data_IF_478435832724
#
_entry.id   IF_478435832724
#
_cell.length_a   1.000
_cell.length_b   1.000
_cell.length_c   1.000
_cell.angle_alpha   90.00
_cell.angle_beta   90.00
_cell.angle_gamma   90.00
#
_symmetry.space_group_name_H-M   'P 1'
#
loop_
_entity.id
_entity.type
_entity.pdbx_description
1 polymer ?
#
# COMPACT_ATOMS: atom_id res chain seq x y z
N UNK A 1 5.21 -6.50 17.41
CA UNK A 1 3.97 -7.44 16.55
C UNK A 1 3.62 -6.79 15.95
N UNK A 2 3.24 -7.70 14.79
CA UNK A 2 2.84 -7.09 13.29
C UNK A 2 1.17 -6.52 13.73
N UNK A 3 1.43 -5.38 12.46
CA UNK A 3 -0.32 -5.21 11.91
C UNK A 3 -0.97 -5.66 11.17
N UNK A 4 -1.88 -5.66 11.91
CA UNK A 4 -2.90 -6.34 10.63
C UNK A 4 -4.80 -5.26 10.17
N UNK A 5 -4.96 -4.92 8.79
CA UNK A 5 -5.27 -3.92 8.41
C UNK A 5 -6.39 -4.64 7.72
N UNK A 6 -7.90 -4.06 8.25
CA UNK A 6 -8.87 -5.11 7.48
C UNK A 6 -9.53 -3.93 6.67
N UNK A 7 -10.26 -4.10 5.91
CA UNK A 7 -11.07 -3.60 4.74
C UNK A 7 -12.58 -4.12 4.81
N UNK A 8 -13.62 -3.65 5.04
CA UNK A 8 -15.17 -4.00 5.36
C UNK A 8 -15.87 -3.17 4.03
N UNK A 9 -16.53 -3.73 3.61
CA UNK A 9 -18.03 -3.25 2.29
C UNK A 9 -18.92 -2.47 3.25
N UNK A 10 -19.54 -2.09 2.82
CA UNK A 10 -20.51 -1.11 3.64
C UNK A 10 -21.98 -2.65 4.28
N UNK A 11 -21.65 -3.72 3.89
CA UNK A 11 -22.96 -4.68 3.93
C UNK A 11 -22.07 -5.68 5.55
N UNK A 12 -20.79 -4.89 5.82
CA UNK A 12 -19.89 -5.42 7.03
C UNK A 12 -18.90 -6.77 6.38
N UNK A 13 -19.36 -7.41 5.01
CA UNK A 13 -17.70 -8.26 4.71
C UNK A 13 -16.77 -7.72 4.81
N UNK A 14 -15.80 -8.58 5.39
CA UNK A 14 -14.23 -8.83 5.31
C UNK A 14 -14.02 -8.72 3.17
N UNK A 15 -13.97 -7.64 3.20
CA UNK A 15 -12.94 -8.00 1.84
C UNK A 15 -11.23 -7.70 1.23
N UNK A 16 -10.89 -7.27 1.98
CA UNK A 16 -9.67 -7.30 2.03
C UNK A 16 -8.77 -7.23 3.64
N UNK A 17 -7.29 -7.47 3.48
CA UNK A 17 -6.85 -7.81 4.49
C UNK A 17 -5.32 -7.86 4.06
N UNK A 18 -4.34 -6.71 5.32
CA UNK A 18 -3.05 -6.37 5.04
C UNK A 18 -2.63 -6.86 6.32
N UNK A 19 -1.51 -7.83 6.13
CA UNK A 19 -1.14 -8.72 7.45
C UNK A 19 0.36 -8.30 7.72
N UNK A 20 1.06 -7.50 8.27
CA UNK A 20 2.45 -7.65 8.24
C UNK A 20 3.16 -8.82 8.81
N UNK A 21 3.78 -9.54 8.42
CA UNK A 21 4.80 -10.76 8.78
C UNK A 21 5.81 -9.96 9.76
N UNK A 22 5.72 -10.93 10.65
CA UNK A 22 6.82 -10.73 11.77
C UNK A 22 7.99 -11.86 11.62
N UNK A 23 9.12 -11.62 12.19
CA UNK A 23 10.25 -12.20 11.93
C UNK A 23 11.18 -12.14 10.62
N UNK A 24 10.47 -11.08 9.96
CA UNK A 24 11.34 -10.96 9.02
C UNK A 24 12.51 -9.87 8.96
N UNK A 25 13.41 -9.95 8.38
CA UNK A 25 14.59 -8.71 8.33
C UNK A 25 14.25 -7.19 7.99
N UNK A 26 13.29 -7.37 6.96
CA UNK A 26 13.06 -5.90 6.44
C UNK A 26 11.10 -6.14 6.86
N UNK A 27 10.52 -5.49 7.01
CA UNK A 27 8.93 -5.14 6.71
C UNK A 27 8.61 -5.85 5.67
N UNK A 28 7.54 -6.89 5.65
CA UNK A 28 6.83 -7.88 4.62
C UNK A 28 5.46 -7.38 4.80
N UNK A 29 4.73 -7.07 4.48
CA UNK A 29 3.15 -7.20 4.44
C UNK A 29 2.41 -7.93 3.52
N UNK A 30 1.69 -8.91 3.44
CA UNK A 30 0.76 -9.44 2.93
C UNK A 30 -0.43 -9.11 2.87
N UNK A 31 -1.21 -9.34 1.31
CA UNK A 31 -2.28 -8.97 0.92
C UNK A 31 -3.64 -10.50 0.57
N UNK A 32 -4.12 -10.26 0.95
CA UNK A 32 -5.45 -10.96 1.29
C UNK A 32 -6.54 -10.26 1.07
N UNK A 33 -7.40 -11.21 -0.46
CA UNK A 33 -8.56 -10.32 -1.35
C UNK A 33 -9.70 -11.89 -0.40
N UNK A 34 -10.47 -11.65 0.53
CA UNK A 34 -11.66 -12.43 0.67
C UNK A 34 -11.16 -13.55 1.35
N UNK A 35 -9.97 -13.61 2.02
CA UNK A 35 -9.22 -14.63 2.56
C UNK A 35 -8.32 -15.23 1.92
N UNK A 36 -8.19 -14.94 0.82
CA UNK A 36 -7.36 -15.75 -0.31
C UNK A 36 -5.56 -14.59 -0.27
N UNK A 37 -4.76 -15.01 -0.24
CA UNK A 37 -3.57 -14.84 -0.25
C UNK A 37 -3.22 -14.15 -1.87
N UNK A 38 -3.17 -12.91 -2.22
CA UNK A 38 -3.09 -12.54 -3.70
C UNK A 38 -1.50 -11.92 -4.08
N UNK A 39 -0.54 -11.73 -3.34
CA UNK A 39 0.56 -10.99 -3.26
C UNK A 39 1.14 -10.34 -2.16
N UNK A 40 2.82 -9.31 -1.70
CA UNK A 40 2.80 -9.26 -1.04
C UNK A 40 3.79 -7.45 -1.17
N UNK A 41 3.79 -6.81 -0.25
CA UNK A 41 4.35 -5.76 -0.25
C UNK A 41 5.33 -5.98 0.19
N UNK A 42 6.73 -5.66 0.25
CA UNK A 42 8.34 -5.05 0.81
C UNK A 42 8.96 -3.88 0.52
N UNK A 43 9.33 -3.97 1.88
CA UNK A 43 10.76 -2.95 1.59
C UNK A 43 11.99 -3.25 1.30
N UNK A 44 12.40 -2.73 0.43
CA UNK A 44 13.80 -2.87 -0.08
C UNK A 44 14.83 -2.24 1.14
N UNK A 45 15.93 -3.05 0.62
CA UNK A 45 17.40 -2.19 1.22
C UNK A 45 17.46 -1.18 0.53
N UNK A 46 17.83 0.29 1.20
CA UNK A 46 18.36 0.84 0.64
C UNK A 46 18.24 2.39 1.33
N UNK A 47 19.95 2.72 1.01
CA UNK A 47 20.44 3.94 1.80
C UNK A 47 19.85 5.28 1.92
N UNK A 48 19.19 5.23 0.90
CA UNK A 48 18.50 6.96 0.59
C UNK A 48 17.38 7.34 1.12
N UNK A 49 16.55 6.04 0.30
CA UNK A 49 14.94 6.62 -0.02
C UNK A 49 14.47 4.84 0.29
N UNK A 50 13.31 5.37 0.81
CA UNK A 50 12.61 4.26 1.20
C UNK A 50 12.06 3.25 -0.84
N UNK A 51 12.19 2.36 -0.33
CA UNK A 51 11.66 1.44 -1.67
C UNK A 51 10.89 -0.21 -1.60
N UNK A 52 10.06 0.12 -2.52
CA UNK A 52 9.23 -0.90 -2.22
C UNK A 52 9.33 -2.02 -3.35
N UNK A 53 8.75 -3.14 -2.94
CA UNK A 53 9.14 -4.30 -4.54
C UNK A 53 7.28 -4.47 -3.80
N UNK A 54 6.41 -5.01 -4.92
CA UNK A 54 5.16 -5.38 -5.24
C UNK A 54 5.06 -6.36 -5.78
N UNK A 55 5.01 -7.33 -4.91
CA UNK A 55 4.76 -8.96 -5.49
C UNK A 55 2.68 -9.18 -6.23
N UNK A 56 2.18 -8.28 -7.01
CA UNK A 56 0.98 -8.57 -7.28
C UNK A 56 0.97 -7.93 -8.78
N UNK A 57 0.36 -8.48 -9.55
CA UNK A 57 0.41 -7.98 -11.15
C UNK A 57 1.28 -7.24 -11.57
N UNK A 58 2.72 -7.38 -11.26
CA UNK A 58 3.51 -6.56 -11.96
C UNK A 58 3.44 -5.07 -11.53
N UNK A 59 2.71 -5.09 -10.19
CA UNK A 59 2.72 -3.23 -9.99
C UNK A 59 3.94 -2.95 -9.42
N UNK A 60 4.53 -1.69 -9.65
CA UNK A 60 5.20 -0.60 -9.30
C UNK A 60 4.67 0.28 -8.57
N UNK A 61 5.67 1.01 -7.64
CA UNK A 61 5.45 2.10 -7.26
C UNK A 61 6.79 3.36 -7.54
N UNK A 62 6.89 4.24 -7.64
CA UNK A 62 7.53 5.30 -7.66
C UNK A 62 7.03 6.38 -6.79
N UNK A 63 7.98 7.76 -6.69
CA UNK A 63 7.81 8.65 -6.34
C UNK A 63 8.57 9.09 -4.96
N UNK A 64 7.74 10.07 -3.70
CA UNK A 64 8.54 10.40 -2.68
C UNK A 64 7.26 9.95 -1.76
N UNK A 65 7.76 8.94 -0.96
CA UNK A 65 6.60 8.17 -0.05
C UNK A 65 6.71 8.79 1.35
N UNK A 66 7.35 9.89 1.77
CA UNK A 66 7.45 10.72 2.87
C UNK A 66 6.37 11.37 2.75
N UNK A 67 6.22 12.50 1.42
CA UNK A 67 5.57 13.40 1.74
C UNK A 67 4.27 13.14 0.77
N UNK A 68 3.94 11.51 0.42
CA UNK A 68 2.69 10.85 0.12
C UNK A 68 2.42 11.87 -1.74
N UNK A 69 3.70 11.50 -2.73
CA UNK A 69 3.45 11.86 -3.96
C UNK A 69 4.17 10.89 -4.31
N UNK A 70 3.27 9.72 -4.88
CA UNK A 70 3.61 8.58 -5.71
C UNK A 70 2.80 7.90 -6.47
N UNK A 71 2.73 7.15 -7.25
CA UNK A 71 2.29 6.73 -8.40
C UNK A 71 2.26 5.06 -8.44
N UNK A 72 1.41 4.52 -8.63
CA UNK A 72 1.07 2.96 -8.82
C UNK A 72 0.71 2.95 -10.08
N UNK A 73 2.13 1.89 -10.74
CA UNK A 73 2.22 1.30 -12.35
C UNK A 73 2.22 0.06 -12.31
N UNK A 74 1.67 -0.30 -13.63
CA UNK A 74 1.66 -1.73 -13.80
C UNK A 74 2.94 -1.98 -14.47
N UNK A 75 2.91 -3.01 -14.87
CA UNK A 75 4.09 -3.86 -15.66
C UNK A 75 4.42 -3.09 -16.80
N UNK A 76 4.02 -2.30 -17.33
CA UNK A 76 4.22 -1.59 -18.43
C UNK A 76 4.50 -0.16 -18.06
N UNK A 77 4.18 0.14 -16.85
CA UNK A 77 4.77 1.00 -16.78
C UNK A 77 3.82 2.25 -16.97
N UNK A 78 2.33 1.96 -16.96
CA UNK A 78 1.05 2.96 -17.31
C UNK A 78 0.52 2.95 -16.00
N UNK A 79 0.71 4.19 -15.47
CA UNK A 79 -0.03 4.69 -14.07
C UNK A 79 -1.90 3.72 -13.93
N UNK A 80 -1.51 3.17 -12.26
CA UNK A 80 -2.98 2.49 -12.08
C UNK A 80 -3.62 3.27 -11.11
N UNK A 81 -2.95 4.22 -10.27
CA UNK A 81 -3.41 5.09 -9.50
C UNK A 81 -2.23 6.33 -9.01
N UNK A 82 -2.81 7.57 -8.65
CA UNK A 82 -1.76 8.60 -8.27
C UNK A 82 -2.04 8.62 -6.50
N UNK A 83 -1.22 8.85 -5.37
CA UNK A 83 -1.42 9.31 -4.09
C UNK A 83 -0.49 10.46 -4.18
N UNK A 84 -1.81 10.96 -3.59
CA UNK A 84 -1.17 12.64 -3.12
C UNK A 84 -2.11 13.58 -1.73
N UNK A 85 -0.81 13.93 -1.44
CA UNK A 85 -1.08 14.55 0.20
C UNK A 85 -2.58 15.48 -0.14
N UNK A 86 -3.56 15.93 1.21
CA UNK A 86 -4.56 16.86 0.73
C UNK A 86 -4.25 17.70 1.47
N UNK A 87 -3.56 19.22 0.91
CA UNK A 87 -3.04 20.34 1.67
C UNK A 87 -3.46 21.15 2.16
N UNK A 88 -5.23 21.29 1.94
CA UNK A 88 -6.08 21.83 2.35
C UNK A 88 -6.61 21.56 3.76
N UNK A 89 -6.46 20.22 4.09
CA UNK A 89 -6.59 19.67 5.24
C UNK A 89 -6.04 20.06 6.57
N UNK A 90 -6.57 20.13 7.71
CA UNK A 90 -6.22 20.25 8.88
C UNK A 90 -5.18 19.18 9.77
N UNK A 91 -5.83 17.81 9.30
CA UNK A 91 -5.13 16.73 9.18
C UNK A 91 -4.90 16.18 8.68
N UNK A 92 -3.70 14.97 8.92
CA UNK A 92 -3.22 13.65 7.24
C UNK A 92 -4.25 13.37 6.85
N UNK A 93 -4.14 13.96 5.65
CA UNK A 93 -5.01 13.13 4.51
C UNK A 93 -4.59 13.44 3.29
N UNK A 94 -4.88 12.23 2.23
CA UNK A 94 -4.21 12.08 1.64
C UNK A 94 -5.50 11.19 0.39
N UNK A 95 -5.11 11.48 -0.43
CA UNK A 95 -6.22 11.12 -1.61
C UNK A 95 -5.44 10.03 -2.59
N UNK A 96 -6.53 9.26 -3.09
CA UNK A 96 -5.91 8.09 -4.02
C UNK A 96 -6.67 8.40 -5.02
N UNK A 97 -6.55 8.24 -6.16
CA UNK A 97 -6.94 8.54 -7.89
C UNK A 97 -6.79 7.37 -8.54
N UNK A 98 -7.75 6.28 -8.88
CA UNK A 98 -7.17 5.02 -9.60
C UNK A 98 -8.28 5.62 -10.53
N UNK A 99 -7.50 5.06 -11.96
CA UNK A 99 -8.36 5.14 -13.08
C UNK A 99 -8.72 3.90 -13.12
N UNK A 100 -8.88 2.84 -13.21
CA UNK A 100 -9.89 1.76 -13.61
C UNK A 100 -10.62 1.14 -11.48
N UNK A 101 -11.74 1.13 -11.84
CA UNK A 101 -12.74 1.02 -10.67
C UNK A 101 -12.26 -0.17 -10.12
N UNK A 102 -11.96 -1.34 -10.90
CA UNK A 102 -11.51 -2.65 -10.12
C UNK A 102 -10.50 -2.65 -10.07
N UNK A 103 -9.70 -1.54 -10.12
CA UNK A 103 -8.59 -1.64 -9.09
C UNK A 103 -8.17 -0.85 -7.74
N UNK A 104 -9.35 -0.29 -7.58
CA UNK A 104 -9.57 0.40 -5.97
C UNK A 104 -9.25 -0.06 -4.98
N UNK A 105 -9.62 -1.56 -5.12
CA UNK A 105 -9.38 -2.36 -3.57
C UNK A 105 -8.04 -2.72 -3.64
N UNK A 106 -7.23 -2.89 -4.60
CA UNK A 106 -6.05 -3.48 -4.72
C UNK A 106 -5.10 -2.34 -4.90
N UNK A 107 -4.98 -1.40 -4.92
CA UNK A 107 -4.83 0.19 -4.39
C UNK A 107 -4.90 0.45 -3.34
N UNK A 108 -6.12 0.42 -2.82
CA UNK A 108 -6.11 0.91 -1.66
C UNK A 108 -5.31 -0.45 -0.11
N UNK A 109 -5.29 -1.26 -0.50
CA UNK A 109 -4.61 -2.72 -0.04
C UNK A 109 -2.74 -1.93 0.05
N UNK A 110 -2.34 -1.71 -1.37
CA UNK A 110 -0.71 -1.12 -1.18
C UNK A 110 -0.57 -0.15 -0.96
N UNK A 111 -1.66 1.12 -0.87
CA UNK A 111 -1.42 2.17 0.01
C UNK A 111 -1.21 2.28 1.67
N UNK A 112 -2.35 1.41 2.09
CA UNK A 112 -1.90 1.04 3.42
C UNK A 112 -0.83 0.27 4.17
N UNK A 113 -0.31 -1.13 3.31
CA UNK A 113 0.89 -1.61 3.33
C UNK A 113 1.66 -0.53 3.41
N UNK A 114 2.06 0.22 2.61
CA UNK A 114 3.56 1.33 2.69
C UNK A 114 3.03 2.31 3.84
N UNK A 115 1.67 2.85 4.12
CA UNK A 115 1.18 3.50 5.36
C UNK A 115 1.93 2.83 6.71
N UNK A 116 1.19 1.24 6.90
CA UNK A 116 1.81 0.75 7.77
C UNK A 116 3.45 0.68 8.42
N UNK A 117 4.15 0.47 7.09
CA UNK A 117 5.62 0.64 7.09
C UNK A 117 6.31 1.50 7.46
N UNK A 118 5.73 2.53 7.22
CA UNK A 118 6.21 4.10 7.95
C UNK A 118 5.39 4.08 9.48
N UNK A 119 4.71 4.16 9.55
CA UNK A 119 4.19 4.07 11.20
C UNK A 119 5.18 3.11 12.30
N UNK A 120 5.05 1.69 11.37
CA UNK A 120 6.40 0.74 12.11
C UNK A 120 7.16 1.67 12.53
N UNK A 121 8.49 2.30 11.18
CA UNK A 121 9.59 2.54 11.75
C UNK A 121 9.57 4.07 12.32
N UNK A 122 8.37 5.17 12.46
CA UNK A 122 8.48 5.67 13.81
C UNK A 122 7.91 5.29 15.14
N UNK A 123 7.91 4.31 15.18
CA UNK A 123 7.92 3.58 17.05
C UNK A 123 8.49 2.95 17.47
#
# INVERSE_FOLDING_TARGET
>A
MGHCLKIFDSAGNEIGTVKQRVLTFLPKFELYLKGQYIGCVYKKLSFLKPKYNIDYNGWKVQGNFFELDYDILNQSGIQIAKVSKELLKLTDTYVIDVINPGDVLCALMLVLAIDAEKCSRNN
#
